data_IF_972293437357
#
_entry.id   IF_972293437357
#
_cell.length_a   1.000
_cell.length_b   1.000
_cell.length_c   1.000
_cell.angle_alpha   90.00
_cell.angle_beta   90.00
_cell.angle_gamma   90.00
#
_symmetry.space_group_name_H-M   'P 1'
#
loop_
_entity.id
_entity.type
_entity.pdbx_description
1 polymer ?
#
# COMPACT_ATOMS: atom_id res chain seq x y z
N UNK A 1 14.06 5.33 5.81
CA UNK A 1 12.76 5.19 5.03
C UNK A 1 11.78 6.59 5.40
N UNK A 2 11.26 7.22 4.44
CA UNK A 2 10.48 8.28 4.35
C UNK A 2 9.24 7.74 4.53
N UNK A 3 8.53 8.96 5.84
CA UNK A 3 7.21 8.71 6.02
C UNK A 3 6.34 9.50 5.88
N UNK A 4 6.94 10.13 4.42
CA UNK A 4 6.24 10.85 3.76
C UNK A 4 5.01 11.00 2.61
N UNK A 5 3.81 11.39 3.46
CA UNK A 5 2.95 10.92 2.82
C UNK A 5 2.64 11.17 1.17
N UNK A 6 3.05 11.88 0.70
CA UNK A 6 3.16 12.01 -0.71
C UNK A 6 4.05 10.81 -1.57
N UNK A 7 5.05 11.10 -0.98
CA UNK A 7 6.19 9.40 -1.26
C UNK A 7 5.13 8.11 -1.27
N UNK A 8 4.24 7.64 -0.15
CA UNK A 8 3.80 6.96 -0.06
C UNK A 8 2.58 6.57 -1.02
N UNK A 9 1.87 7.52 -1.44
CA UNK A 9 1.04 7.72 -2.16
C UNK A 9 1.62 6.98 -3.57
N UNK A 10 2.46 7.65 -3.95
CA UNK A 10 3.31 7.81 -5.48
C UNK A 10 3.60 6.19 -5.45
N UNK A 11 4.57 5.42 -4.46
CA UNK A 11 4.34 3.87 -4.54
C UNK A 11 3.03 3.07 -4.38
N UNK A 12 2.43 3.35 -4.38
CA UNK A 12 0.98 2.88 -3.85
C UNK A 12 0.47 2.79 -5.60
N UNK A 13 0.25 4.54 -5.89
CA UNK A 13 -0.38 4.15 -7.17
C UNK A 13 0.67 3.55 -8.49
N UNK A 14 2.27 3.37 -8.05
CA UNK A 14 2.84 2.34 -8.68
C UNK A 14 2.72 1.18 -8.93
N UNK A 15 2.18 0.71 -7.52
CA UNK A 15 1.35 -0.91 -7.32
C UNK A 15 0.60 -0.91 -8.20
N UNK A 16 -0.76 -0.32 -7.93
CA UNK A 16 -1.98 -0.42 -8.32
C UNK A 16 -1.90 -0.01 -10.36
N UNK A 17 -1.42 0.88 -10.47
CA UNK A 17 -1.12 0.67 -11.82
C UNK A 17 -0.17 -0.42 -12.39
N UNK A 18 0.40 -1.45 -12.20
CA UNK A 18 0.31 -2.12 -13.00
C UNK A 18 -0.76 -4.30 -12.67
N UNK A 19 -1.75 -3.31 -11.95
CA UNK A 19 -2.38 -4.29 -11.89
C UNK A 19 -4.09 -4.76 -12.89
N UNK A 20 -4.32 -5.90 -13.72
CA UNK A 20 -4.77 -6.02 -14.69
C UNK A 20 -6.12 -5.19 -14.56
N UNK A 21 -6.42 -4.43 -15.80
CA UNK A 21 -7.65 -3.89 -16.20
C UNK A 21 -8.99 -4.57 -16.00
N UNK A 22 -9.50 -4.61 -14.96
CA UNK A 22 -10.82 -5.29 -14.45
C UNK A 22 -11.95 -5.03 -14.69
N UNK A 23 -12.00 -3.58 -15.81
CA UNK A 23 -12.98 -3.36 -16.35
C UNK A 23 -13.26 -3.66 -18.25
N UNK A 24 -12.42 -4.40 -18.87
CA UNK A 24 -12.26 -4.77 -20.18
C UNK A 24 -13.08 -5.82 -20.08
N UNK A 25 -13.77 -6.73 -19.20
CA UNK A 25 -14.46 -8.13 -19.37
C UNK A 25 -13.87 -9.25 -18.46
N UNK A 26 -14.14 -8.84 -17.39
CA UNK A 26 -13.95 -9.98 -15.87
C UNK A 26 -12.50 -10.36 -15.75
N UNK A 27 -11.72 -10.61 -14.68
CA UNK A 27 -10.68 -10.89 -14.12
C UNK A 27 -11.03 -12.54 -14.22
N UNK A 28 -9.67 -13.21 -14.80
CA UNK A 28 -9.18 -14.65 -14.77
C UNK A 28 -8.98 -15.23 -13.39
N UNK A 29 -9.31 -16.16 -12.69
CA UNK A 29 -8.99 -16.45 -11.36
C UNK A 29 -7.49 -16.25 -10.64
N UNK A 30 -6.61 -16.26 -11.67
CA UNK A 30 -5.48 -16.16 -11.84
C UNK A 30 -5.06 -14.88 -11.91
N UNK A 31 -5.07 -13.75 -12.31
CA UNK A 31 -5.78 -12.52 -11.95
C UNK A 31 -6.49 -12.07 -10.84
N UNK A 32 -6.99 -12.47 -10.51
CA UNK A 32 -7.31 -12.11 -9.29
C UNK A 32 -6.83 -12.59 -8.21
N UNK A 33 -5.89 -13.59 -7.65
CA UNK A 33 -5.06 -13.68 -7.23
C UNK A 33 -3.90 -12.96 -7.00
N UNK A 34 -3.41 -12.43 -8.36
CA UNK A 34 -2.69 -11.36 -8.83
C UNK A 34 -3.07 -9.79 -8.22
N UNK A 35 -4.41 -9.76 -8.35
CA UNK A 35 -4.55 -8.24 -8.10
C UNK A 35 -4.63 -8.17 -6.44
N UNK A 36 -5.57 -9.64 -5.50
CA UNK A 36 -5.13 -9.55 -4.19
C UNK A 36 -3.98 -9.29 -3.50
N UNK A 37 -2.72 -10.25 -3.64
CA UNK A 37 -1.49 -9.73 -3.45
C UNK A 37 -0.99 -8.46 -3.78
N UNK A 38 -1.30 -7.58 -4.65
CA UNK A 38 -1.04 -6.19 -4.79
C UNK A 38 -1.53 -5.45 -4.16
N UNK A 39 -2.77 -5.91 -3.74
CA UNK A 39 -3.42 -5.22 -2.70
C UNK A 39 -2.71 -5.21 -1.26
N UNK A 40 -2.30 -6.10 -1.20
CA UNK A 40 -2.12 -6.80 0.43
C UNK A 40 -0.64 -6.48 0.74
N UNK A 41 0.49 -5.69 -0.24
CA UNK A 41 1.31 -5.02 -0.65
C UNK A 41 0.84 -3.89 -0.30
N UNK A 42 0.08 -3.36 -1.21
CA UNK A 42 -0.23 -1.78 -0.79
C UNK A 42 -0.63 -1.54 0.60
N UNK A 43 -1.50 -2.43 1.02
CA UNK A 43 -2.07 -2.38 2.38
C UNK A 43 -0.91 -2.27 3.79
N UNK A 44 -0.12 -3.58 3.42
CA UNK A 44 1.21 -3.50 4.32
C UNK A 44 2.07 -2.41 4.37
N UNK A 45 2.31 -1.51 2.65
CA UNK A 45 2.87 -0.04 2.96
C UNK A 45 2.44 1.07 4.00
N UNK A 46 0.91 1.00 3.73
CA UNK A 46 0.20 1.81 4.57
C UNK A 46 0.20 1.67 6.07
N UNK A 47 0.07 0.56 6.39
CA UNK A 47 0.61 -0.41 8.01
C UNK A 47 1.47 0.23 8.63
N UNK A 48 2.93 0.10 7.65
CA UNK A 48 4.09 0.45 8.17
C UNK A 48 4.24 1.97 7.98
N UNK A 49 3.80 2.62 7.38
CA UNK A 49 3.55 3.96 7.40
C UNK A 49 3.25 4.69 8.65
N UNK A 50 2.14 4.05 9.10
CA UNK A 50 1.29 4.42 10.51
C UNK A 50 1.78 3.81 11.07
N UNK A 51 2.40 2.99 11.40
CA UNK A 51 2.80 2.65 12.57
C UNK A 51 4.37 2.99 12.47
N UNK A 52 5.35 4.22 11.81
CA UNK A 52 6.22 4.54 11.72
C UNK A 52 5.84 6.33 12.15
N UNK A 53 4.73 6.75 11.92
CA UNK A 53 4.03 7.36 12.85
C UNK A 53 3.68 7.74 13.98
N UNK A 54 3.05 6.66 14.42
CA UNK A 54 2.70 5.90 16.01
C UNK A 54 3.72 6.12 16.71
N UNK A 55 4.86 5.21 16.06
CA UNK A 55 6.26 4.91 17.26
C UNK A 55 6.81 6.13 17.05
N UNK A 56 6.55 7.37 16.22
CA UNK A 56 7.46 8.06 16.78
C UNK A 56 6.26 8.83 17.33
N UNK A 57 4.76 9.09 17.81
CA UNK A 57 4.54 9.57 18.58
C UNK A 57 4.18 9.32 20.00
N UNK A 58 4.42 7.93 20.11
CA UNK A 58 4.88 7.30 21.28
C UNK A 58 6.16 7.51 21.96
N UNK A 59 7.47 7.78 21.00
CA UNK A 59 8.72 7.71 21.38
C UNK A 59 8.65 9.86 21.81
N UNK A 60 7.74 10.62 21.20
CA UNK A 60 7.39 12.12 21.86
C UNK A 60 6.41 11.89 23.27
N UNK A 61 5.74 11.27 23.16
CA UNK A 61 4.66 11.21 24.24
C UNK A 61 5.37 10.66 25.79
N UNK A 62 6.50 9.67 25.50
CA UNK A 62 7.07 8.74 26.72
C UNK A 62 8.33 10.31 27.47
N UNK A 63 8.33 11.55 27.04
CA UNK A 63 9.17 12.61 27.47
C UNK A 63 8.26 13.24 28.25
#
# INVERSE_FOLDING_TARGET
MSTDPEQIRTQIAALLADLPDIESGGLEDSEIDAVAARLEEAHDLLVRALESVEGRGDAIRGH
#
